data_IF_053868297082
#
_entry.id   IF_053868297082
#
_cell.length_a   1.000
_cell.length_b   1.000
_cell.length_c   1.000
_cell.angle_alpha   90.00
_cell.angle_beta   90.00
_cell.angle_gamma   90.00
#
_symmetry.space_group_name_H-M   'P 1'
#
loop_
_entity.id
_entity.type
_entity.pdbx_description
1 polymer ?
#
# COMPACT_ATOMS: atom_id res chain seq x y z
N UNK A 1 -9.76 16.22 -6.24
CA UNK A 1 -8.33 15.30 -5.84
C UNK A 1 -8.02 17.95 -6.05
N UNK A 2 -7.20 17.41 -4.43
CA UNK A 2 -6.05 18.62 -3.96
C UNK A 2 -5.14 18.70 -5.13
N UNK A 3 -4.94 20.13 -5.56
CA UNK A 3 -3.69 19.82 -6.16
C UNK A 3 -2.03 20.06 -5.53
N UNK A 4 -2.33 19.96 -4.55
CA UNK A 4 -0.98 19.23 -3.34
C UNK A 4 -0.98 18.15 -3.36
N UNK A 5 -1.80 17.01 -3.16
CA UNK A 5 -2.15 15.67 -3.29
C UNK A 5 -1.43 15.17 -4.68
N UNK A 6 -1.66 15.56 -5.99
CA UNK A 6 -1.19 15.57 -7.04
C UNK A 6 0.20 16.23 -7.27
N UNK A 7 0.91 16.71 -6.76
CA UNK A 7 2.17 16.96 -6.53
C UNK A 7 2.96 16.11 -5.64
N UNK A 8 2.45 15.69 -4.57
CA UNK A 8 3.42 14.23 -3.78
C UNK A 8 2.99 13.40 -4.27
N UNK A 9 1.73 12.92 -4.95
CA UNK A 9 1.74 11.45 -5.71
C UNK A 9 2.92 11.52 -7.14
N UNK A 10 3.04 12.82 -7.44
CA UNK A 10 4.16 12.58 -8.41
C UNK A 10 5.22 12.47 -8.04
N UNK A 11 5.83 12.93 -7.21
CA UNK A 11 6.99 12.10 -6.40
C UNK A 11 7.51 11.58 -6.22
N UNK A 12 6.22 10.65 -5.35
CA UNK A 12 6.16 9.25 -4.81
C UNK A 12 6.60 8.46 -6.33
N UNK A 13 5.53 8.74 -7.73
CA UNK A 13 5.72 7.99 -8.22
C UNK A 13 6.93 7.62 -9.30
N UNK A 14 7.72 9.34 -9.33
CA UNK A 14 9.12 9.52 -9.77
C UNK A 14 10.42 8.37 -8.79
N UNK A 15 10.10 8.73 -7.15
CA UNK A 15 10.98 7.73 -6.84
C UNK A 15 11.08 6.59 -6.87
N UNK A 16 9.85 5.91 -6.89
CA UNK A 16 9.63 4.15 -6.93
C UNK A 16 9.60 3.73 -8.36
N UNK A 17 10.03 4.76 -9.74
CA UNK A 17 10.00 4.53 -10.21
C UNK A 17 9.16 3.56 -11.41
N UNK A 18 7.46 4.31 -10.83
CA UNK A 18 6.47 3.40 -11.28
C UNK A 18 5.14 4.56 -11.21
N UNK A 19 4.43 4.52 -12.31
CA UNK A 19 3.33 5.23 -13.02
C UNK A 19 2.14 4.61 -12.15
N UNK A 20 1.66 5.10 -11.33
CA UNK A 20 -0.22 4.24 -11.58
C UNK A 20 -1.09 4.55 -12.32
N UNK A 21 -1.72 3.61 -12.91
CA UNK A 21 -3.25 3.64 -13.78
C UNK A 21 -3.75 4.92 -13.06
N UNK A 22 -4.19 4.72 -11.77
CA UNK A 22 -5.17 5.66 -11.26
C UNK A 22 -4.47 6.33 -10.19
N UNK A 23 -3.90 7.00 -10.01
CA UNK A 23 -3.48 7.93 -9.02
C UNK A 23 -3.81 7.95 -7.73
N UNK A 24 -5.63 7.73 -7.84
CA UNK A 24 -6.66 7.82 -6.33
C UNK A 24 -6.18 6.95 -5.84
N UNK A 25 -5.86 5.57 -5.88
CA UNK A 25 -5.22 4.71 -5.32
C UNK A 25 -4.03 4.92 -4.36
N UNK A 26 -2.94 5.84 -5.31
CA UNK A 26 -1.61 6.35 -4.50
C UNK A 26 -1.79 6.86 -3.41
N UNK A 27 -2.70 8.20 -3.85
CA UNK A 27 -3.45 8.92 -3.11
C UNK A 27 -3.93 8.81 -1.84
N UNK A 28 -4.66 7.46 -1.84
CA UNK A 28 -5.49 7.03 -0.66
C UNK A 28 -4.37 6.26 -0.02
N UNK A 29 -3.63 5.46 -0.20
CA UNK A 29 -2.20 4.81 0.53
C UNK A 29 -2.07 5.44 1.23
N UNK A 30 -1.18 6.93 0.37
CA UNK A 30 -1.10 8.08 1.50
C UNK A 30 -1.10 8.90 2.46
N UNK A 31 -2.71 8.54 2.94
CA UNK A 31 -3.64 9.04 3.75
C UNK A 31 -3.96 7.90 5.10
N UNK A 32 -2.72 8.27 5.74
CA UNK A 32 -2.75 7.54 7.58
C UNK A 32 -3.78 8.18 8.04
N UNK A 33 -4.53 7.00 8.68
CA UNK A 33 -5.64 7.60 9.72
C UNK A 33 -5.22 8.98 10.82
N UNK A 34 -4.62 9.05 11.15
CA UNK A 34 -3.91 10.33 12.03
C UNK A 34 -4.14 11.76 11.15
N UNK A 35 -4.36 11.57 10.33
CA UNK A 35 -4.01 12.81 9.13
C UNK A 35 -5.70 12.94 8.95
N UNK A 36 -5.97 11.75 8.88
CA UNK A 36 -7.64 11.94 8.74
C UNK A 36 -8.53 12.29 9.60
N UNK A 37 -8.10 11.97 11.20
CA UNK A 37 -8.52 12.31 12.34
C UNK A 37 -8.46 14.12 12.72
N UNK A 38 -7.60 14.31 12.31
CA UNK A 38 -6.69 16.25 12.35
C UNK A 38 -7.54 16.75 11.50
N UNK A 39 -8.23 16.58 10.74
CA UNK A 39 -8.93 17.28 9.41
C UNK A 39 -10.07 17.56 9.74
N UNK A 40 -10.67 16.20 10.97
CA UNK A 40 -12.07 16.19 11.39
C UNK A 40 -13.18 16.40 9.61
N UNK A 41 -12.71 15.58 9.24
CA UNK A 41 -13.62 15.67 7.96
C UNK A 41 -14.09 14.54 7.75
N UNK A 42 -15.39 14.46 8.26
CA UNK A 42 -16.31 13.02 8.55
C UNK A 42 -16.12 12.65 6.87
N UNK A 43 -16.12 11.08 6.49
CA UNK A 43 -16.20 10.45 5.08
C UNK A 43 -15.08 10.56 4.31
N UNK A 44 -14.09 11.05 4.69
CA UNK A 44 -12.55 10.54 4.00
C UNK A 44 -12.11 9.22 4.55
N UNK A 45 -11.57 8.63 3.27
CA UNK A 45 -11.07 7.79 4.15
C UNK A 45 -9.43 7.34 3.98
N UNK A 46 -9.29 6.68 5.37
CA UNK A 46 -7.97 6.40 5.58
C UNK A 46 -7.40 5.13 4.25
N UNK A 47 -6.20 4.75 4.50
CA UNK A 47 -5.24 3.64 4.25
C UNK A 47 -5.57 1.96 4.74
N UNK A 48 -6.59 2.45 5.61
CA UNK A 48 -6.36 1.06 6.39
C UNK A 48 -6.86 -0.04 5.88
N UNK A 49 -7.80 0.06 4.85
CA UNK A 49 -8.31 -1.13 3.95
C UNK A 49 -7.65 -1.64 2.94
N UNK A 50 -6.90 -0.23 2.13
CA UNK A 50 -5.49 -0.75 1.21
C UNK A 50 -4.14 -1.73 1.90
N UNK A 51 -4.00 -1.24 3.40
CA UNK A 51 -3.05 -1.53 4.62
C UNK A 51 -3.41 -3.23 4.62
N UNK A 52 -4.57 -3.33 4.98
CA UNK A 52 -4.87 -4.78 4.94
C UNK A 52 -4.81 -5.89 3.73
N UNK A 53 -5.52 -5.29 2.86
CA UNK A 53 -5.41 -5.76 1.36
C UNK A 53 -4.05 -5.95 0.69
N UNK A 54 -2.75 -5.06 1.23
CA UNK A 54 -1.59 -5.12 1.03
C UNK A 54 -0.91 -6.33 1.54
N UNK A 55 -1.24 -6.20 3.03
CA UNK A 55 -0.04 -7.49 3.98
C UNK A 55 -1.00 -9.01 3.31
N UNK A 56 -1.98 -9.15 3.40
CA UNK A 56 -2.70 -10.52 2.64
C UNK A 56 -1.80 -10.20 1.12
N UNK A 57 -1.81 -9.92 0.76
CA UNK A 57 -0.91 -10.06 -0.67
C UNK A 57 0.61 -10.14 -0.77
N UNK A 58 1.23 -9.54 0.25
CA UNK A 58 3.04 -9.61 0.72
C UNK A 58 2.62 -10.90 1.20
N UNK A 59 2.10 -11.50 2.53
CA UNK A 59 2.35 -12.37 2.57
C UNK A 59 1.98 -13.23 1.64
N UNK A 60 1.25 -13.61 0.44
CA UNK A 60 1.13 -14.59 -0.10
C UNK A 60 2.19 -14.57 -1.21
N UNK A 61 2.26 -13.56 -1.82
CA UNK A 61 3.99 -13.21 -2.51
C UNK A 61 5.27 -13.97 -1.99
N UNK A 62 5.25 -13.56 -0.83
CA UNK A 62 6.56 -13.74 0.29
C UNK A 62 6.54 -15.51 0.27
N UNK A 63 5.48 -16.12 0.72
CA UNK A 63 5.12 -17.04 1.07
C UNK A 63 5.33 -18.67 -0.52
N UNK A 64 4.92 -18.05 -1.69
CA UNK A 64 4.78 -18.92 -2.75
C UNK A 64 6.72 -18.84 -2.97
N UNK A 65 7.09 -17.46 -2.96
CA UNK A 65 8.69 -17.82 -2.87
C UNK A 65 9.48 -18.29 -2.32
N UNK A 66 9.13 -18.65 -0.46
CA UNK A 66 9.91 -19.11 -0.06
C UNK A 66 9.33 -20.66 -0.23
N UNK A 67 8.25 -21.13 -0.52
CA UNK A 67 7.53 -22.69 -0.90
C UNK A 67 8.45 -23.04 -2.08
N UNK A 68 8.53 -22.04 -2.98
CA UNK A 68 9.50 -22.64 -4.49
C UNK A 68 11.22 -22.55 -4.09
N UNK A 69 11.89 -21.99 -3.21
CA UNK A 69 13.19 -21.66 -2.94
C UNK A 69 13.83 -23.10 -1.77
N UNK A 70 12.71 -23.55 -0.98
CA UNK A 70 12.59 -24.43 0.24
C UNK A 70 12.11 -25.30 -0.44
N UNK A 71 12.12 -26.35 -1.34
CA UNK A 71 10.75 -27.25 -1.61
C UNK A 71 11.08 -28.82 -0.70
N UNK A 72 11.79 -28.63 0.07
CA UNK A 72 12.17 -29.86 0.78
C UNK A 72 12.29 -29.77 2.38
N UNK A 73 11.92 -28.07 2.54
CA UNK A 73 11.78 -28.05 4.24
C UNK A 73 10.54 -27.85 4.29
N UNK A 74 10.06 -28.49 5.80
CA UNK A 74 8.45 -28.91 5.92
C UNK A 74 8.26 -27.88 6.73
N UNK A 75 7.25 -27.47 6.70
CA UNK A 75 6.05 -26.28 6.70
C UNK A 75 6.31 -25.66 8.04
N UNK A 76 6.59 -25.70 9.19
CA UNK A 76 7.38 -25.22 10.28
C UNK A 76 8.20 -25.28 11.12
N UNK A 77 9.41 -24.54 9.31
CA UNK A 77 10.48 -24.08 9.74
C UNK A 77 11.16 -23.04 8.20
N UNK A 78 9.84 -22.20 7.82
CA UNK A 78 9.56 -21.85 6.76
C UNK A 78 9.61 -20.14 7.08
#
# INVERSE_FOLDING_TARGET
QNAVEQFYARQVQKNIAYQFIDTSHLILALKHRSYVYAQEQTGVLSNERLEFLGDAVLDLVVSDQIYKIYPKRREGRL
#
